data_IF_874616037168
#
_entry.id   IF_874616037168
#
_cell.length_a   1.000
_cell.length_b   1.000
_cell.length_c   1.000
_cell.angle_alpha   90.00
_cell.angle_beta   90.00
_cell.angle_gamma   90.00
#
_symmetry.space_group_name_H-M   'P 1'
#
loop_
_entity.id
_entity.type
_entity.pdbx_description
1 polymer ?
#
# COMPACT_ATOMS: atom_id res chain seq x y z
N UNK A 1 -1.27 33.60 11.45
CA UNK A 1 -0.70 32.81 11.06
C UNK A 1 -0.86 31.36 10.83
N UNK A 2 -0.75 30.48 9.74
CA UNK A 2 -0.27 28.83 10.22
C UNK A 2 1.05 28.83 9.13
N UNK A 3 1.08 27.01 9.47
CA UNK A 3 2.36 26.47 9.37
C UNK A 3 2.37 26.65 7.56
N UNK A 4 1.37 26.35 7.21
CA UNK A 4 0.64 26.41 5.99
C UNK A 4 0.69 24.98 5.16
N UNK A 5 0.58 23.70 6.24
CA UNK A 5 -0.15 22.53 6.11
C UNK A 5 -1.53 22.86 5.85
N UNK A 6 -2.00 22.03 4.58
CA UNK A 6 -3.60 22.33 4.49
C UNK A 6 -4.07 21.73 5.29
N UNK A 7 -5.48 21.74 5.86
CA UNK A 7 -6.33 21.15 7.43
C UNK A 7 -6.56 20.34 6.87
N UNK A 8 -6.67 20.07 5.53
CA UNK A 8 -7.34 19.03 5.51
C UNK A 8 -7.04 17.75 5.02
N UNK A 9 -5.66 17.94 5.09
CA UNK A 9 -4.60 16.91 5.21
C UNK A 9 -4.86 16.02 6.99
N UNK A 10 -5.02 16.87 7.60
CA UNK A 10 -4.80 17.08 9.16
C UNK A 10 -6.34 16.07 9.52
N UNK A 11 -6.56 15.25 8.95
CA UNK A 11 -7.68 14.42 9.51
C UNK A 11 -7.50 13.07 9.63
N UNK A 12 -8.34 12.08 10.60
CA UNK A 12 -7.61 10.52 10.43
C UNK A 12 -8.51 9.77 9.30
N UNK A 13 -8.23 10.44 8.22
CA UNK A 13 -8.77 9.57 6.50
C UNK A 13 -7.53 9.77 5.58
N UNK A 14 -7.73 8.76 5.22
CA UNK A 14 -6.60 8.74 3.83
C UNK A 14 -6.94 9.76 2.92
N UNK A 15 -5.87 10.65 2.20
CA UNK A 15 -5.95 11.76 1.30
C UNK A 15 -4.80 12.05 1.22
N UNK A 16 -4.44 13.29 0.43
CA UNK A 16 -3.52 13.57 -0.25
C UNK A 16 -2.39 14.14 0.54
N UNK A 17 -1.21 13.62 0.17
CA UNK A 17 0.20 13.81 0.94
C UNK A 17 0.90 15.04 0.84
N UNK A 18 0.94 15.98 1.79
CA UNK A 18 1.43 16.94 1.62
C UNK A 18 2.91 17.25 1.45
N UNK A 19 3.66 16.23 1.65
CA UNK A 19 5.32 16.07 1.16
C UNK A 19 5.54 15.33 -0.47
N UNK A 20 4.48 14.50 -0.58
CA UNK A 20 4.43 14.36 -2.06
C UNK A 20 3.74 13.88 -2.61
N UNK A 21 2.63 14.95 -2.83
CA UNK A 21 0.79 14.65 -3.39
C UNK A 21 0.45 13.72 -4.12
N UNK A 22 0.66 12.30 -3.56
CA UNK A 22 -0.07 10.92 -3.15
C UNK A 22 -1.27 11.55 -3.05
N UNK A 23 -2.43 11.10 -3.88
CA UNK A 23 -3.87 11.22 -4.09
C UNK A 23 -4.42 10.50 -2.43
N UNK A 24 -3.55 9.62 -2.13
CA UNK A 24 -4.67 8.58 -0.88
C UNK A 24 -4.25 8.09 0.16
N UNK A 25 -2.49 8.36 0.36
CA UNK A 25 -1.39 7.46 0.74
C UNK A 25 -1.03 8.39 2.36
N UNK A 26 -1.78 9.38 2.54
CA UNK A 26 -1.31 9.80 3.43
C UNK A 26 -2.56 10.03 4.88
N UNK A 27 -1.93 10.12 5.86
CA UNK A 27 -2.96 10.09 6.74
C UNK A 27 -2.39 10.52 8.13
N UNK A 28 -2.71 11.48 9.24
CA UNK A 28 -2.48 11.96 10.04
C UNK A 28 -3.60 11.75 11.12
N UNK A 29 -3.04 10.40 12.12
CA UNK A 29 -3.40 9.34 12.45
C UNK A 29 -3.39 9.89 14.40
N UNK A 30 -2.74 11.15 14.74
CA UNK A 30 -2.26 11.69 15.92
C UNK A 30 -2.19 10.95 16.55
N UNK A 31 -1.57 9.99 16.76
CA UNK A 31 -1.54 8.57 17.70
C UNK A 31 -0.92 9.38 18.98
N UNK A 32 -1.61 9.43 20.14
CA UNK A 32 -1.24 9.54 21.66
C UNK A 32 -1.41 10.83 21.94
N UNK A 33 -2.16 11.78 20.65
CA UNK A 33 -1.92 13.35 20.69
C UNK A 33 -0.45 13.42 20.72
N UNK A 34 0.06 13.37 19.49
CA UNK A 34 1.73 13.69 19.39
C UNK A 34 1.49 14.69 17.96
N UNK A 35 0.55 14.59 17.14
CA UNK A 35 0.64 14.52 15.77
C UNK A 35 1.19 13.68 15.21
N UNK A 36 1.14 12.23 15.16
CA UNK A 36 1.50 11.42 14.15
C UNK A 36 0.95 11.40 12.64
N UNK A 37 1.80 10.92 11.98
CA UNK A 37 1.29 10.70 10.45
C UNK A 37 1.93 9.65 9.48
N UNK A 38 1.36 8.77 8.91
CA UNK A 38 1.85 7.80 8.01
C UNK A 38 1.58 8.35 6.46
N UNK A 39 2.72 8.11 5.39
CA UNK A 39 2.25 8.22 4.06
C UNK A 39 3.19 6.59 3.46
N UNK A 40 1.93 5.90 3.32
CA UNK A 40 2.67 4.67 1.82
C UNK A 40 3.88 5.19 1.40
N UNK A 41 4.59 6.29 0.92
CA UNK A 41 5.52 6.82 0.54
C UNK A 41 6.79 7.42 1.02
N UNK A 42 6.28 8.59 1.98
CA UNK A 42 7.23 8.96 2.53
C UNK A 42 7.22 8.80 4.32
N UNK A 43 7.00 7.41 4.29
CA UNK A 43 6.77 7.16 6.06
C UNK A 43 6.01 7.39 6.49
N UNK A 44 6.53 7.09 7.82
CA UNK A 44 6.00 7.38 9.36
C UNK A 44 6.80 8.83 9.54
N UNK A 45 5.81 9.48 10.87
CA UNK A 45 6.64 10.67 11.78
C UNK A 45 5.72 11.15 12.36
N UNK A 46 6.74 12.13 12.76
CA UNK A 46 5.33 12.90 14.26
C UNK A 46 4.80 14.14 13.56
N UNK A 47 4.19 14.94 14.03
CA UNK A 47 3.95 16.25 13.37
C UNK A 47 4.74 17.36 13.51
N UNK A 48 5.88 17.73 14.75
CA UNK A 48 7.27 18.55 14.09
C UNK A 48 7.82 18.10 13.17
N UNK A 49 7.98 16.36 12.35
CA UNK A 49 8.70 16.16 11.21
C UNK A 49 7.70 16.70 9.57
N UNK A 50 6.70 16.27 10.13
CA UNK A 50 6.49 17.06 9.19
C UNK A 50 5.96 18.51 8.48
N UNK A 51 5.74 19.15 9.55
CA UNK A 51 6.47 20.88 9.51
C UNK A 51 7.78 20.78 8.58
N UNK A 52 8.75 20.79 9.38
CA UNK A 52 10.18 20.62 9.20
C UNK A 52 10.23 20.19 7.48
N UNK A 53 9.44 19.03 7.29
CA UNK A 53 9.86 18.45 5.93
C UNK A 53 8.61 19.28 4.71
N UNK A 54 7.35 20.10 5.25
CA UNK A 54 6.88 20.48 4.46
C UNK A 54 7.52 22.38 4.01
N UNK A 55 7.64 22.27 5.38
CA UNK A 55 8.32 24.03 5.22
C UNK A 55 9.97 24.08 4.67
N UNK A 56 10.43 23.05 4.91
CA UNK A 56 12.02 23.30 4.70
C UNK A 56 12.74 23.58 6.20
N UNK A 57 12.11 24.37 7.00
CA UNK A 57 12.62 25.05 7.92
C UNK A 57 13.40 23.76 8.74
N UNK A 58 14.16 24.34 10.06
CA UNK A 58 14.56 23.91 11.20
C UNK A 58 14.04 23.51 12.50
N UNK A 59 14.17 22.39 13.17
CA UNK A 59 13.71 22.51 14.20
C UNK A 59 13.07 24.05 15.02
N UNK A 60 14.35 24.81 15.39
CA UNK A 60 14.14 25.98 16.27
C UNK A 60 13.22 26.97 15.45
N UNK A 61 13.79 27.30 13.97
CA UNK A 61 12.41 28.13 13.31
C UNK A 61 11.10 27.31 13.81
N UNK A 62 10.69 25.88 13.72
CA UNK A 62 9.32 25.81 13.57
C UNK A 62 8.86 25.81 14.53
N UNK A 63 9.52 25.41 15.82
CA UNK A 63 9.35 25.79 17.62
C UNK A 63 8.88 27.31 17.66
N UNK A 64 9.57 27.67 17.51
CA UNK A 64 9.60 29.23 17.21
C UNK A 64 8.45 30.39 16.59
N UNK A 65 7.76 29.49 15.00
CA UNK A 65 6.95 30.01 14.85
C UNK A 65 5.56 29.00 15.54
N UNK A 66 5.38 27.83 16.42
CA UNK A 66 4.22 27.36 16.73
C UNK A 66 4.20 28.08 18.29
N UNK A 67 5.27 28.65 18.67
CA UNK A 67 4.88 29.03 20.58
C UNK A 67 4.35 30.20 19.95
N UNK A 68 4.75 31.36 18.93
CA UNK A 68 3.95 32.49 18.40
C UNK A 68 2.98 32.45 18.05
N UNK A 69 2.27 31.28 17.27
CA UNK A 69 0.78 30.82 16.70
C UNK A 69 0.01 30.55 18.05
N UNK A 70 0.71 30.00 19.13
CA UNK A 70 0.12 29.40 20.41
C UNK A 70 -0.15 30.18 21.28
N UNK A 71 0.56 31.25 21.37
CA UNK A 71 0.61 32.33 22.49
C UNK A 71 0.88 31.39 24.06
N UNK A 72 1.97 30.95 23.53
CA UNK A 72 2.22 29.89 25.59
C UNK A 72 1.04 29.29 25.78
N UNK A 73 -0.19 29.06 25.29
CA UNK A 73 -1.41 28.27 25.54
C UNK A 73 -0.53 26.75 25.95
N UNK A 74 -0.84 26.22 26.87
CA UNK A 74 -1.09 25.06 27.33
C UNK A 74 -2.12 24.29 26.70
N UNK A 75 -1.24 23.49 25.62
CA UNK A 75 -2.04 22.40 24.94
C UNK A 75 -2.87 20.81 25.71
N UNK A 76 -4.05 21.43 25.87
CA UNK A 76 -4.85 19.83 25.95
C UNK A 76 -4.94 19.15 25.29
N UNK A 77 -4.11 17.83 25.22
CA UNK A 77 -4.17 16.62 24.13
C UNK A 77 -5.66 16.29 24.20
N UNK A 78 -6.50 16.14 22.64
CA UNK A 78 -7.67 15.78 22.48
C UNK A 78 -7.75 14.23 22.79
N UNK A 79 -8.94 13.35 23.38
CA UNK A 79 -9.12 12.11 24.06
C UNK A 79 -8.68 11.43 22.94
N UNK A 80 -7.63 11.03 23.11
CA UNK A 80 -6.44 9.68 22.48
C UNK A 80 -7.62 8.64 22.70
N UNK A 81 -8.28 8.20 21.31
CA UNK A 81 -8.73 6.60 21.52
C UNK A 81 -8.12 5.78 21.88
N UNK A 82 -8.12 4.95 22.78
CA UNK A 82 -7.31 3.56 23.12
C UNK A 82 -7.28 2.87 22.05
N UNK A 83 -5.77 2.27 21.72
CA UNK A 83 -5.32 1.65 20.96
C UNK A 83 -6.67 0.14 21.24
N UNK A 84 -6.97 -0.01 19.86
CA UNK A 84 -7.80 -1.30 19.44
C UNK A 84 -6.90 -2.37 20.34
N UNK A 85 -7.44 -3.16 21.47
CA UNK A 85 -6.62 -4.51 21.74
C UNK A 85 -6.57 -5.45 20.42
N UNK A 86 -5.61 -6.18 21.26
CA UNK A 86 -5.02 -7.30 20.28
C UNK A 86 -6.27 -8.20 19.90
N UNK A 87 -7.02 -8.51 20.82
CA UNK A 87 -8.20 -10.02 20.99
C UNK A 87 -8.97 -9.17 20.05
N UNK A 88 -9.64 -7.40 20.23
CA UNK A 88 -10.52 -7.09 18.64
C UNK A 88 -9.94 -7.14 17.60
N UNK A 89 -9.03 -7.18 17.44
CA UNK A 89 -7.82 -6.47 16.48
C UNK A 89 -8.29 -8.25 15.64
N UNK A 90 -7.95 -8.92 16.33
CA UNK A 90 -7.76 -10.58 15.73
C UNK A 90 -8.81 -11.17 15.57
N UNK A 91 -10.63 -10.28 16.24
CA UNK A 91 -12.29 -10.73 16.05
C UNK A 91 -12.61 -10.35 15.17
N UNK A 92 -11.67 -8.45 14.50
CA UNK A 92 -12.23 -8.12 13.37
C UNK A 92 -11.86 -8.59 12.44
N UNK A 93 -10.49 -9.21 11.90
CA UNK A 93 -9.90 -9.87 11.34
C UNK A 93 -10.68 -11.35 10.78
N UNK A 94 -10.69 -11.93 11.36
CA UNK A 94 -11.78 -13.09 11.86
C UNK A 94 -13.18 -12.77 10.86
N UNK A 95 -14.01 -11.84 11.46
CA UNK A 95 -14.77 -11.45 11.27
C UNK A 95 -14.94 -11.23 9.55
N UNK A 96 -14.13 -10.58 9.05
CA UNK A 96 -13.84 -10.25 7.42
C UNK A 96 -13.59 -11.05 7.05
N UNK A 97 -12.83 -11.59 7.40
CA UNK A 97 -12.23 -13.12 6.35
C UNK A 97 -13.02 -14.21 6.21
N UNK A 98 -14.13 -13.81 7.37
CA UNK A 98 -15.12 -15.06 7.18
C UNK A 98 -16.59 -14.65 6.08
N UNK A 99 -16.84 -13.47 6.47
CA UNK A 99 -17.42 -12.98 4.97
C UNK A 99 -16.56 -13.34 3.33
N UNK A 100 -15.82 -13.96 3.64
CA UNK A 100 -15.34 -13.94 2.18
C UNK A 100 -15.27 -15.19 1.45
N UNK A 101 -15.76 -15.42 0.25
CA UNK A 101 -15.66 -16.15 -0.70
C UNK A 101 -14.30 -16.56 -1.23
N UNK A 102 -14.00 -17.94 -2.26
CA UNK A 102 -13.04 -17.73 -3.11
C UNK A 102 -13.31 -17.15 -3.87
N UNK A 103 -12.05 -16.53 -4.85
CA UNK A 103 -11.88 -15.63 -5.77
C UNK A 103 -12.30 -17.01 -7.19
N UNK A 104 -13.42 -16.67 -8.00
CA UNK A 104 -13.57 -17.48 -9.21
C UNK A 104 -13.92 -16.39 -10.03
N UNK A 105 -13.79 -17.32 -11.76
CA UNK A 105 -14.74 -16.53 -12.66
C UNK A 105 -15.82 -15.98 -12.41
N UNK A 106 -16.67 -16.43 -11.52
CA UNK A 106 -18.30 -15.99 -11.37
C UNK A 106 -18.42 -14.78 -10.08
N UNK A 107 -17.16 -14.24 -9.83
CA UNK A 107 -16.93 -13.16 -9.07
C UNK A 107 -16.62 -11.67 -9.45
N UNK A 108 -16.93 -10.67 -9.05
CA UNK A 108 -16.98 -9.00 -9.40
C UNK A 108 -15.21 -8.80 -9.29
N UNK A 109 -14.91 -9.36 -8.17
CA UNK A 109 -13.06 -9.82 -8.39
C UNK A 109 -12.45 -10.35 -9.34
N UNK A 110 -12.90 -11.00 -10.38
CA UNK A 110 -12.59 -11.73 -11.51
C UNK A 110 -12.70 -10.83 -12.46
N UNK A 111 -13.78 -10.04 -12.57
CA UNK A 111 -14.20 -8.95 -13.77
C UNK A 111 -13.32 -7.70 -13.63
N UNK A 112 -13.01 -7.26 -12.01
CA UNK A 112 -12.19 -6.24 -11.88
C UNK A 112 -10.50 -6.90 -12.39
N UNK A 113 -9.79 -8.06 -12.39
CA UNK A 113 -8.53 -8.04 -13.02
C UNK A 113 -8.71 -8.77 -14.53
N UNK A 114 -10.13 -9.09 -14.74
CA UNK A 114 -10.51 -8.79 -16.31
C UNK A 114 -9.80 -7.80 -16.98
N UNK A 115 -10.68 -7.05 -16.38
CA UNK A 115 -10.60 -5.08 -16.93
C UNK A 115 -9.30 -4.69 -16.89
N UNK A 116 -8.40 -5.52 -15.91
CA UNK A 116 -6.81 -5.28 -15.41
C UNK A 116 -6.18 -6.21 -16.32
N UNK A 117 -6.46 -6.92 -17.79
CA UNK A 117 -5.76 -7.58 -18.13
C UNK A 117 -4.63 -8.62 -17.77
N UNK A 118 -5.46 -9.49 -16.44
CA UNK A 118 -5.11 -10.21 -15.47
C UNK A 118 -5.75 -11.29 -15.11
N UNK A 119 -6.89 -11.18 -15.86
CA UNK A 119 -7.89 -12.26 -15.04
C UNK A 119 -7.52 -13.73 -14.83
N UNK A 120 -7.34 -14.35 -14.12
CA UNK A 120 -7.16 -15.62 -14.15
C UNK A 120 -7.63 -16.70 -14.05
N UNK A 121 -7.85 -18.30 -14.39
CA UNK A 121 -8.47 -19.31 -14.40
C UNK A 121 -8.81 -19.77 -12.76
N UNK A 122 -7.61 -19.54 -11.69
CA UNK A 122 -7.16 -19.82 -10.59
C UNK A 122 -6.32 -18.79 -9.99
N UNK A 123 -6.93 -18.01 -8.81
CA UNK A 123 -6.26 -17.46 -8.11
C UNK A 123 -5.93 -17.52 -7.14
N UNK A 124 -4.39 -17.24 -6.53
CA UNK A 124 -3.64 -17.23 -5.23
C UNK A 124 -5.14 -17.48 -4.07
N UNK A 125 -4.17 -18.27 -3.12
CA UNK A 125 -5.38 -18.44 -1.83
C UNK A 125 -5.31 -18.02 -1.12
N UNK A 126 -4.04 -16.26 -1.30
CA UNK A 126 -4.10 -15.31 -0.81
C UNK A 126 -4.87 -14.31 -1.09
N UNK A 127 -5.81 -14.59 -2.03
CA UNK A 127 -6.98 -13.56 -2.76
C UNK A 127 -8.22 -14.18 -2.46
N UNK A 128 -9.20 -13.33 -1.49
CA UNK A 128 -10.44 -13.99 -1.66
C UNK A 128 -11.40 -12.42 -2.23
N UNK A 129 -12.60 -13.01 -2.54
CA UNK A 129 -13.50 -12.01 -2.57
C UNK A 129 -14.92 -11.80 -1.66
N UNK A 130 -15.10 -10.65 -0.68
CA UNK A 130 -16.16 -10.26 -0.24
C UNK A 130 -17.42 -9.73 -1.08
N UNK A 131 -18.71 -10.08 -1.33
CA UNK A 131 -19.79 -9.65 -2.12
C UNK A 131 -20.01 -8.34 -1.73
N UNK A 132 -20.22 -7.71 0.09
CA UNK A 132 -20.86 -6.46 0.49
C UNK A 132 -19.56 -6.57 1.67
N UNK A 133 -19.11 -5.96 1.38
CA UNK A 133 -17.76 -5.47 2.79
C UNK A 133 -18.41 -4.17 3.25
N UNK A 134 -18.38 -3.71 4.46
CA UNK A 134 -18.44 -2.02 4.74
C UNK A 134 -17.15 -1.37 4.34
N UNK A 135 -17.26 -0.22 3.57
CA UNK A 135 -15.82 0.61 3.51
C UNK A 135 -15.25 1.46 4.20
N UNK A 136 -15.95 1.61 5.75
CA UNK A 136 -15.84 2.69 6.88
C UNK A 136 -16.15 4.42 6.73
N UNK A 137 -16.76 4.05 5.51
CA UNK A 137 -17.54 5.69 4.77
C UNK A 137 -19.09 5.69 5.01
N UNK A 138 -19.75 4.47 5.63
CA UNK A 138 -20.86 4.57 5.29
C UNK A 138 -21.89 3.96 4.30
N UNK A 139 -20.53 3.34 3.79
CA UNK A 139 -21.11 2.28 2.65
C UNK A 139 -20.73 0.94 2.76
N UNK A 140 -21.58 -0.01 1.82
CA UNK A 140 -21.11 -1.57 1.58
C UNK A 140 -20.84 -1.39 -0.07
N UNK A 141 -19.58 -2.21 -0.30
CA UNK A 141 -19.12 -2.37 -1.55
C UNK A 141 -18.59 -3.82 -1.68
N UNK A 142 -18.77 -4.35 -3.00
CA UNK A 142 -17.66 -5.78 -3.63
C UNK A 142 -16.42 -5.57 -3.03
N UNK A 143 -15.60 -6.22 -2.69
CA UNK A 143 -14.52 -6.38 -2.00
C UNK A 143 -13.34 -7.34 -2.53
N UNK A 144 -12.25 -6.81 -3.20
CA UNK A 144 -11.02 -8.07 -3.36
C UNK A 144 -10.59 -8.21 -2.08
N UNK A 145 -10.32 -9.12 -1.38
CA UNK A 145 -9.43 -9.14 0.27
C UNK A 145 -8.45 -9.94 -0.44
N UNK A 146 -7.04 -9.36 -0.10
CA UNK A 146 -6.08 -9.98 -0.19
C UNK A 146 -5.11 -10.40 0.87
N UNK A 147 -4.94 -11.57 1.80
CA UNK A 147 -4.06 -11.93 2.95
C UNK A 147 -2.82 -10.93 3.10
N UNK A 148 -2.41 -10.12 3.75
CA UNK A 148 -0.65 -10.16 4.50
C UNK A 148 -0.12 -10.67 5.14
N UNK A 149 1.14 -11.24 5.06
CA UNK A 149 2.05 -11.88 5.38
C UNK A 149 3.16 -11.29 5.99
N UNK A 150 3.86 -11.42 7.16
CA UNK A 150 5.10 -11.02 7.70
C UNK A 150 5.93 -11.70 7.04
N UNK A 151 7.29 -10.80 7.20
CA UNK A 151 8.48 -12.00 7.65
C UNK A 151 8.97 -13.42 8.03
N UNK A 152 7.94 -13.62 8.49
CA UNK A 152 7.98 -15.21 9.21
C UNK A 152 6.75 -15.67 8.54
N UNK A 153 6.69 -15.54 7.52
CA UNK A 153 4.97 -16.08 7.17
C UNK A 153 3.99 -16.37 7.15
N UNK A 154 4.05 -15.99 8.57
CA UNK A 154 2.38 -15.55 9.65
C UNK A 154 1.83 -14.35 8.89
N UNK A 155 0.02 -14.86 9.06
CA UNK A 155 -0.84 -14.18 8.31
C UNK A 155 -0.66 -12.83 9.89
N UNK A 156 -0.82 -11.75 9.40
CA UNK A 156 -0.81 -10.51 9.91
C UNK A 156 -1.85 -9.54 9.83
N UNK A 157 -2.25 -9.15 8.52
CA UNK A 157 -3.33 -8.36 8.53
C UNK A 157 -4.03 -8.44 7.24
N UNK A 158 -5.19 -8.00 6.70
CA UNK A 158 -6.32 -7.95 5.43
C UNK A 158 -6.07 -6.83 4.73
N UNK A 159 -5.51 -6.78 3.73
CA UNK A 159 -5.73 -5.77 2.14
C UNK A 159 -7.36 -5.96 1.49
N UNK A 160 -7.81 -4.88 1.69
CA UNK A 160 -9.02 -4.57 1.05
C UNK A 160 -8.88 -3.66 0.14
N UNK A 161 -9.30 -4.21 -1.65
CA UNK A 161 -9.64 -3.24 -2.55
C UNK A 161 -10.69 -3.22 -2.86
N UNK A 162 -11.72 -2.02 -2.38
CA UNK A 162 -12.97 -2.25 -3.29
C UNK A 162 -13.23 -1.47 -4.30
N UNK A 163 -14.47 -2.06 -4.89
CA UNK A 163 -14.63 -2.06 -6.00
C UNK A 163 -15.64 -1.48 -6.26
N UNK A 164 -16.23 -1.19 -7.22
CA UNK A 164 -17.40 -0.44 -8.28
C UNK A 164 -18.67 -1.74 -8.10
N UNK A 165 -19.62 -0.95 -8.15
CA UNK A 165 -20.83 -2.25 -7.83
C UNK A 165 -20.78 -2.98 -9.66
N UNK A 166 -20.12 -2.32 -10.80
CA UNK A 166 -20.26 -3.67 -11.85
C UNK A 166 -18.77 -4.50 -11.71
N UNK A 167 -17.78 -3.81 -10.57
CA UNK A 167 -16.55 -4.93 -10.62
C UNK A 167 -15.35 -4.46 -11.49
N UNK A 168 -15.84 -3.45 -12.12
CA UNK A 168 -14.89 -3.33 -13.28
C UNK A 168 -13.78 -2.31 -13.09
N UNK A 169 -14.04 -1.59 -12.13
CA UNK A 169 -13.03 -0.61 -11.54
C UNK A 169 -12.59 -0.31 -10.04
N UNK A 170 -11.68 -0.10 -9.27
CA UNK A 170 -12.08 0.41 -8.13
C UNK A 170 -12.75 1.46 -7.82
N UNK A 171 -13.27 1.24 -5.79
CA UNK A 171 -14.45 2.02 -5.93
C UNK A 171 -13.74 4.24 -6.02
N UNK A 172 -15.16 4.69 -6.56
CA UNK A 172 -15.00 6.12 -6.51
C UNK A 172 -15.33 6.19 -4.75
N UNK A 173 -14.22 6.51 -4.21
CA UNK A 173 -13.56 6.94 -2.87
C UNK A 173 -12.31 7.39 -2.99
N UNK A 174 -12.43 8.32 -2.07
CA UNK A 174 -11.03 8.94 -1.36
C UNK A 174 -10.22 7.85 -1.12
N UNK A 175 -10.25 6.65 -0.62
CA UNK A 175 -9.18 5.62 -0.61
C UNK A 175 -10.09 4.32 -0.89
N UNK A 176 -9.47 3.74 -2.13
CA UNK A 176 -10.82 2.13 -2.64
C UNK A 176 -9.37 0.98 -2.00
N UNK A 177 -8.37 1.46 -1.58
CA UNK A 177 -7.37 0.24 -0.98
C UNK A 177 -7.20 0.34 0.90
N UNK A 178 -7.71 -0.24 1.63
CA UNK A 178 -7.30 0.33 3.10
C UNK A 178 -6.98 -1.16 3.40
N UNK A 179 -5.65 -1.49 4.71
CA UNK A 179 -5.40 -2.23 5.18
C UNK A 179 -6.41 -2.40 6.43
N UNK A 180 -6.89 -3.62 7.26
CA UNK A 180 -7.18 -3.70 8.59
C UNK A 180 -6.46 -2.96 9.48
N UNK A 181 -7.22 -2.14 10.33
CA UNK A 181 -6.24 -1.60 11.51
C UNK A 181 -5.30 -2.39 12.28
N UNK A 182 -4.18 -2.29 12.91
CA UNK A 182 -3.06 -2.92 13.97
C UNK A 182 -1.89 -2.44 13.41
N UNK A 183 -1.22 -2.67 13.84
CA UNK A 183 0.66 -2.68 13.50
C UNK A 183 0.66 -3.91 12.51
N UNK A 184 1.77 -3.25 11.87
CA UNK A 184 1.69 -4.69 10.34
C UNK A 184 3.43 -4.30 10.27
N UNK A 185 4.20 -5.80 11.08
CA UNK A 185 5.64 -5.65 10.41
C UNK A 185 5.70 -4.94 8.79
N UNK A 186 7.41 -4.42 9.46
CA UNK A 186 8.28 -4.24 8.20
C UNK A 186 8.71 -5.20 7.54
N UNK A 187 8.40 -4.86 6.04
CA UNK A 187 8.98 -6.07 5.13
C UNK A 187 7.47 -7.47 4.51
N UNK A 188 5.58 -6.72 5.52
CA UNK A 188 4.98 -7.52 5.13
C UNK A 188 4.71 -7.49 3.81
N UNK A 189 4.03 -8.68 3.43
CA UNK A 189 3.78 -8.74 2.12
C UNK A 189 2.92 -9.64 1.64
N UNK A 190 2.95 -9.29 0.49
CA UNK A 190 1.06 -10.74 -0.68
C UNK A 190 1.70 -11.66 -1.15
N UNK A 191 1.77 -12.93 -0.45
CA UNK A 191 3.00 -13.76 -1.37
C UNK A 191 1.12 -14.50 -2.91
N UNK A 192 1.42 -14.05 -4.00
CA UNK A 192 0.87 -14.18 -5.12
C UNK A 192 1.34 -15.95 -5.49
N UNK A 193 1.78 -16.33 -4.96
CA UNK A 193 2.36 -17.39 -4.78
C UNK A 193 2.88 -18.84 -3.89
N UNK A 194 3.41 -19.88 -4.38
CA UNK A 194 3.91 -20.15 -3.37
C UNK A 194 5.05 -20.29 -3.84
N UNK A 195 6.70 -20.02 -2.98
CA UNK A 195 7.85 -20.39 -3.31
C UNK A 195 8.40 -21.18 -3.17
N UNK A 196 8.39 -21.78 -4.54
CA UNK A 196 9.31 -22.98 -4.67
C UNK A 196 10.48 -23.38 -5.61
N UNK A 197 11.32 -22.28 -4.92
CA UNK A 197 12.70 -22.33 -5.85
C UNK A 197 12.89 -21.37 -6.54
N UNK A 198 14.12 -20.89 -7.42
CA UNK A 198 14.28 -19.88 -8.22
C UNK A 198 14.19 -18.34 -8.05
N UNK A 199 14.08 -17.71 -8.94
CA UNK A 199 13.94 -15.87 -9.49
C UNK A 199 12.19 -16.15 -8.57
N UNK A 200 12.62 -15.05 -7.71
CA UNK A 200 11.10 -14.24 -6.89
C UNK A 200 11.51 -12.63 -7.44
N UNK A 201 10.06 -12.26 -7.76
CA UNK A 201 9.91 -10.87 -8.15
C UNK A 201 9.13 -10.03 -6.81
N UNK A 202 9.21 -9.19 -7.15
CA UNK A 202 8.66 -7.93 -5.70
C UNK A 202 7.87 -6.54 -6.59
N UNK A 203 6.91 -6.60 -6.27
CA UNK A 203 6.25 -5.15 -6.61
C UNK A 203 5.31 -4.26 -5.49
N UNK A 204 5.27 -3.35 -6.05
CA UNK A 204 3.76 -2.24 -4.79
C UNK A 204 2.95 -2.87 -4.85
N UNK A 205 2.64 -3.22 -5.81
CA UNK A 205 0.23 -3.47 -5.51
C UNK A 205 0.69 -4.63 -6.27
N UNK A 206 -0.28 -5.39 -5.80
CA UNK A 206 -1.23 -6.51 -6.37
C UNK A 206 -1.41 -6.64 -7.62
N UNK A 207 -1.89 -5.32 -8.58
CA UNK A 207 -2.30 -5.54 -9.84
C UNK A 207 -0.69 -5.45 -10.29
N UNK A 208 0.25 -4.44 -10.28
CA UNK A 208 1.62 -4.56 -10.39
C UNK A 208 2.43 -6.01 -11.13
N UNK A 209 2.19 -6.36 -9.29
CA UNK A 209 2.81 -7.58 -9.35
C UNK A 209 2.27 -8.59 -10.26
N UNK A 210 1.10 -9.21 -10.25
CA UNK A 210 0.30 -9.73 -11.42
C UNK A 210 1.02 -9.67 -12.45
N UNK A 211 0.66 -8.26 -13.06
CA UNK A 211 1.24 -7.95 -14.51
C UNK A 211 2.59 -7.98 -14.21
N UNK A 212 3.52 -7.67 -13.87
CA UNK A 212 4.75 -8.15 -14.22
C UNK A 212 5.08 -9.38 -13.96
N UNK A 213 4.51 -10.08 -12.94
CA UNK A 213 4.63 -11.43 -13.62
C UNK A 213 4.42 -12.52 -14.89
N UNK A 214 3.07 -11.95 -15.08
CA UNK A 214 2.64 -12.23 -16.74
C UNK A 214 3.74 -11.56 -18.07
N UNK A 215 4.23 -10.33 -17.63
CA UNK A 215 5.07 -9.81 -18.97
C UNK A 215 6.54 -10.65 -18.71
N UNK A 216 6.95 -10.70 -17.32
CA UNK A 216 8.22 -12.09 -17.30
C UNK A 216 8.34 -13.10 -16.98
N UNK A 217 7.70 -14.02 -17.22
CA UNK A 217 6.98 -15.45 -16.68
C UNK A 217 7.78 -16.55 -15.51
N UNK A 218 7.77 -15.14 -14.27
CA UNK A 218 8.21 -15.22 -13.21
C UNK A 218 6.95 -15.13 -11.97
N UNK A 219 7.44 -16.03 -10.82
CA UNK A 219 6.25 -15.53 -9.68
C UNK A 219 6.43 -14.28 -9.07
N UNK A 220 5.80 -13.61 -8.89
CA UNK A 220 5.87 -11.96 -8.38
C UNK A 220 5.25 -11.72 -6.86
N UNK A 221 5.41 -11.09 -5.80
CA UNK A 221 4.68 -10.69 -4.62
C UNK A 221 4.50 -9.39 -4.97
N UNK A 222 3.47 -8.85 -3.56
CA UNK A 222 2.95 -7.39 -3.68
C UNK A 222 3.36 -6.94 -2.06
N UNK A 223 3.94 -5.98 -2.28
CA UNK A 223 4.60 -5.41 -0.60
C UNK A 223 3.90 -4.48 -0.34
N UNK A 224 2.36 -3.90 -0.51
CA UNK A 224 1.23 -3.34 -0.34
C UNK A 224 1.70 -1.82 -0.43
N UNK A 225 2.96 -1.51 -0.48
CA UNK A 225 3.32 0.04 -0.87
C UNK A 225 4.63 0.00 -0.71
N UNK A 226 5.20 0.88 -1.58
CA UNK A 226 7.01 1.44 -1.43
C UNK A 226 7.86 1.24 0.03
N UNK A 227 6.89 1.71 1.56
CA UNK A 227 7.96 1.46 2.20
C UNK A 227 7.82 -0.13 2.63
N UNK A 228 7.06 -0.48 2.42
CA UNK A 228 7.24 -2.16 2.66
C UNK A 228 8.25 -2.77 1.55
N UNK A 229 8.05 -2.31 0.29
CA UNK A 229 8.52 -2.68 -0.34
C UNK A 229 10.55 -2.69 -0.19
N UNK A 230 11.12 -1.68 0.43
CA UNK A 230 12.33 -1.10 0.76
C UNK A 230 12.53 -1.94 2.23
N UNK A 231 11.76 -2.62 2.73
CA UNK A 231 11.96 -3.22 3.98
C UNK A 231 12.12 -5.02 3.61
N UNK A 232 11.21 -5.11 2.37
CA UNK A 232 11.00 -6.30 2.20
C UNK A 232 11.53 -7.41 2.40
N UNK A 233 12.06 -8.70 2.41
CA UNK A 233 13.47 -9.81 2.05
C UNK A 233 12.43 -10.91 1.74
N UNK A 234 13.73 -11.07 0.44
CA UNK A 234 12.92 -12.67 0.04
C UNK A 234 12.53 -13.66 1.22
N UNK A 235 12.05 -14.76 0.87
CA UNK A 235 12.06 -16.41 1.39
C UNK A 235 13.31 -16.68 1.47
N UNK A 236 13.80 -17.84 2.59
CA UNK A 236 14.66 -18.96 2.73
C UNK A 236 15.10 -19.29 1.45
N UNK A 237 16.68 -19.22 1.26
CA UNK A 237 16.98 -20.00 -0.31
C UNK A 237 16.48 -19.10 -1.71
N UNK A 238 16.01 -18.35 -1.50
CA UNK A 238 15.62 -16.77 -2.53
C UNK A 238 17.02 -16.44 -2.61
N UNK A 239 17.81 -16.36 -3.85
CA UNK A 239 19.41 -16.05 -4.09
C UNK A 239 18.84 -15.05 -5.27
N UNK A 240 17.78 -15.17 -5.69
CA UNK A 240 17.74 -14.60 -7.33
C UNK A 240 16.38 -13.34 -7.04
N UNK A 241 16.21 -12.07 -7.26
CA UNK A 241 15.46 -11.10 -6.84
C UNK A 241 14.73 -9.92 -7.97
N UNK A 242 13.69 -10.39 -8.50
CA UNK A 242 13.73 -9.07 -9.87
C UNK A 242 12.91 -8.41 -8.94
N UNK A 243 13.29 -6.56 -8.78
CA UNK A 243 12.22 -5.51 -7.73
C UNK A 243 11.89 -4.81 -9.25
N UNK A 244 10.35 -4.69 -9.18
CA UNK A 244 9.49 -4.35 -9.93
C UNK A 244 9.31 -2.99 -9.51
N UNK A 245 9.61 -1.75 -9.35
CA UNK A 245 9.01 -0.46 -9.51
C UNK A 245 8.39 0.44 -10.01
N UNK A 246 7.23 1.27 -9.72
CA UNK A 246 6.67 2.24 -10.98
C UNK A 246 7.53 3.05 -11.37
N UNK A 247 7.13 4.04 -12.04
CA UNK A 247 7.76 4.94 -13.32
C UNK A 247 7.23 6.59 -12.61
N UNK A 248 7.15 6.46 -11.31
CA UNK A 248 6.53 8.01 -10.91
C UNK A 248 7.46 9.20 -11.02
N UNK A 249 6.85 10.16 -11.95
CA UNK A 249 7.06 11.45 -11.87
C UNK A 249 8.06 12.00 -10.99
N UNK A 250 7.69 11.99 -9.47
CA UNK A 250 8.93 11.95 -8.16
C UNK A 250 9.96 10.85 -8.01
N UNK A 251 9.99 10.26 -8.53
CA UNK A 251 11.05 9.14 -8.71
C UNK A 251 10.39 8.02 -6.97
N UNK A 252 9.30 8.19 -6.62
CA UNK A 252 9.17 7.39 -5.70
C UNK A 252 9.57 5.96 -5.73
N UNK A 253 8.42 5.53 -6.45
CA UNK A 253 8.34 3.98 -6.87
C UNK A 253 10.08 3.76 -7.41
N UNK A 254 10.68 4.47 -8.47
CA UNK A 254 12.54 4.07 -8.77
C UNK A 254 12.91 3.85 -7.42
N UNK A 255 12.97 5.12 -6.46
CA UNK A 255 13.54 5.51 -5.17
C UNK A 255 13.74 3.91 -4.26
N UNK A 256 12.41 3.67 -4.29
CA UNK A 256 12.01 2.35 -3.31
C UNK A 256 12.60 0.94 -3.99
N UNK A 257 12.48 1.35 -5.42
CA UNK A 257 12.96 -0.70 -5.77
C UNK A 257 14.59 -0.39 -5.69
N UNK A 258 15.00 0.57 -5.92
CA UNK A 258 16.84 1.03 -6.06
C UNK A 258 17.36 0.60 -4.20
N UNK A 259 16.69 1.63 -3.78
CA UNK A 259 16.82 1.18 -2.11
C UNK A 259 16.74 -0.72 -1.74
N UNK A 260 15.87 -1.35 -2.13
CA UNK A 260 15.10 -2.61 -2.21
C UNK A 260 16.54 -3.33 -2.61
N UNK A 261 16.82 -2.86 -4.21
CA UNK A 261 18.04 -3.74 -4.29
C UNK A 261 19.18 -3.49 -4.02
N UNK A 262 19.53 -2.35 -3.81
CA UNK A 262 21.03 -2.23 -3.35
C UNK A 262 21.12 -2.87 -1.77
N UNK A 263 20.23 -2.98 -0.73
CA UNK A 263 19.68 -3.56 0.33
C UNK A 263 20.33 -4.97 0.26
N UNK A 264 19.51 -5.83 -0.76
CA UNK A 264 19.33 -7.09 -0.94
C UNK A 264 20.84 -7.57 -1.84
N UNK A 265 21.47 -6.81 -2.78
CA UNK A 265 22.63 -6.42 -2.87
C UNK A 265 23.90 -6.62 -2.14
N UNK A 266 23.98 -5.91 -1.12
CA UNK A 266 24.81 -5.81 0.05
C UNK A 266 24.90 -7.46 0.64
N UNK A 267 23.84 -7.91 0.86
CA UNK A 267 23.05 -8.90 1.06
C UNK A 267 23.99 -10.25 0.65
N UNK A 268 24.69 -9.99 -0.55
CA UNK A 268 24.57 -11.15 -1.30
C UNK A 268 23.82 -11.75 -2.58
N UNK A 269 22.51 -11.22 -2.75
CA UNK A 269 21.97 -11.50 -3.33
C UNK A 269 22.06 -11.13 -4.76
N UNK A 270 21.78 -11.97 -5.80
CA UNK A 270 21.31 -11.53 -7.43
C UNK A 270 20.49 -10.39 -7.36
N UNK A 271 20.59 -8.95 -8.25
CA UNK A 271 19.13 -8.38 -7.92
C UNK A 271 19.24 -7.38 -9.23
N UNK A 272 18.09 -7.42 -9.73
CA UNK A 272 17.60 -6.68 -11.07
C UNK A 272 16.95 -6.06 -10.73
N UNK A 273 16.56 -4.70 -10.97
CA UNK A 273 15.05 -3.92 -11.50
C UNK A 273 14.51 -3.37 -12.80
N UNK A 274 13.92 -3.54 -12.47
CA UNK A 274 13.01 -3.17 -13.80
C UNK A 274 12.17 -1.83 -13.61
N UNK A 275 11.80 -0.90 -14.46
CA UNK A 275 11.27 0.09 -14.30
C UNK A 275 10.32 0.57 -15.84
N UNK A 276 9.42 0.83 -15.81
CA UNK A 276 8.09 1.17 -17.05
C UNK A 276 8.86 2.02 -17.48
N UNK A 277 9.24 2.29 -19.18
CA UNK A 277 9.59 3.24 -20.10
C UNK A 277 8.63 4.13 -20.18
N UNK A 278 7.55 4.48 -19.42
CA UNK A 278 6.66 5.60 -19.49
C UNK A 278 6.84 6.43 -18.43
N UNK A 279 6.80 7.37 -18.28
CA UNK A 279 6.45 8.49 -16.99
C UNK A 279 4.92 8.24 -16.73
N UNK A 280 5.08 7.75 -15.63
CA UNK A 280 3.29 8.26 -14.92
C UNK A 280 2.84 6.23 -14.76
N UNK A 281 4.08 5.35 -15.67
CA UNK A 281 3.39 4.49 -15.40
C UNK A 281 3.60 3.47 -14.70
N UNK A 282 2.87 2.39 -13.93
CA UNK A 282 2.85 1.35 -13.44
C UNK A 282 3.26 -0.34 -14.65
N UNK A 283 3.31 -1.64 -13.88
CA UNK A 283 3.30 -1.94 -14.49
C UNK A 283 2.21 -2.98 -15.29
N UNK A 284 0.73 -2.74 -14.68
CA UNK A 284 -0.45 -3.33 -15.03
C UNK A 284 -0.42 -1.89 -16.62
N UNK A 285 -0.14 -0.81 -16.79
CA UNK A 285 -0.27 -0.17 -17.67
C UNK A 285 0.60 -0.50 -18.62
N UNK A 286 1.92 -1.49 -18.92
CA UNK A 286 3.17 -1.49 -19.35
C UNK A 286 2.19 -2.96 -19.95
N UNK A 287 1.29 -3.67 -19.07
CA UNK A 287 1.15 -5.06 -19.94
C UNK A 287 -0.09 -4.64 -20.75
N UNK A 288 -0.80 -3.66 -20.07
CA UNK A 288 -2.06 -2.66 -20.94
C UNK A 288 -1.83 -3.01 -22.65
N UNK A 289 -0.91 -1.81 -22.16
CA UNK A 289 -0.14 -1.48 -23.76
C UNK A 289 0.52 -2.36 -24.37
N UNK A 290 1.07 -3.40 -23.92
CA UNK A 290 1.48 -4.75 -24.74
C UNK A 290 0.82 -5.96 -25.15
N UNK A 291 -0.33 -5.65 -25.18
CA UNK A 291 -1.92 -6.38 -25.47
C UNK A 291 -1.71 -6.32 -27.24
N UNK A 292 -1.92 -7.40 -28.34
CA UNK A 292 -2.65 -7.06 -29.25
C UNK A 292 -3.95 -5.92 -29.44
N UNK A 293 -4.57 -5.25 -30.30
CA UNK A 293 -5.66 -4.50 -30.44
C UNK A 293 -6.51 -5.77 -30.69
N UNK A 294 -6.57 -6.68 -31.07
CA UNK A 294 -7.28 -8.00 -31.71
C UNK A 294 -7.95 -8.52 -30.13
N UNK A 295 -8.01 -8.59 -28.72
CA UNK A 295 -8.22 -9.35 -27.92
C UNK A 295 -9.15 -8.04 -27.12
N UNK A 296 -9.18 -7.36 -27.73
CA UNK A 296 -10.03 -5.87 -27.01
C UNK A 296 -11.35 -5.98 -27.07
N UNK A 297 -12.45 -6.63 -28.11
CA UNK A 297 -13.60 -6.60 -28.54
C UNK A 297 -14.68 -7.74 -27.77
#
# INVERSE_FOLDING_TARGET
MSIGIPGECLNNKHGPCPLCDGTDRFRWDNQDGKGSYICGQCGAGWGMDLAMKFTGKTFPEIASEIDMLLGNKKFEPDQVRPPMSEDDRLSALRAVSAQSVKLTQSTLGHAYFVSRGIGEIAYPKSLRFVPALRDGEGGVRPCVLATVQGPDGENVTLHRTFLRADGLAKADMPSPRKLMPGPIPDGSCVALSDYTGGPLGIAEGIETAMSASRLYDLPVWAAINAGMMEKWNPPEGCDEVAVFGDHDAKFGGQAAAYRLAHRLAVKGLSVTVHIPQIEGHDWNDALLLARPLEEAA
#
